data_IF_157409662667
#
_entry.id   IF_157409662667
#
_cell.length_a   1.000
_cell.length_b   1.000
_cell.length_c   1.000
_cell.angle_alpha   90.00
_cell.angle_beta   90.00
_cell.angle_gamma   90.00
#
_symmetry.space_group_name_H-M   'P 1'
#
loop_
_entity.id
_entity.type
_entity.pdbx_description
1 polymer ?
#
# COMPACT_ATOMS: atom_id res chain seq x y z
N UNK A 1 71.71 40.14 -21.39
CA UNK A 1 71.27 39.51 -22.82
C UNK A 1 70.72 37.76 -22.48
N UNK A 2 69.60 37.65 -23.00
CA UNK A 2 68.29 38.28 -23.25
C UNK A 2 66.71 37.48 -22.04
N UNK A 3 65.98 38.22 -21.46
CA UNK A 3 64.98 37.98 -21.38
C UNK A 3 63.49 37.10 -22.45
N UNK A 4 63.31 35.97 -22.06
CA UNK A 4 61.94 36.01 -23.08
C UNK A 4 60.49 35.47 -21.97
N UNK A 5 60.18 36.48 -20.97
CA UNK A 5 58.65 35.94 -20.36
C UNK A 5 58.02 35.46 -22.00
N UNK A 6 57.35 34.48 -21.42
CA UNK A 6 55.85 34.56 -22.25
C UNK A 6 54.93 33.51 -21.19
N UNK A 7 53.82 34.41 -20.59
CA UNK A 7 53.15 33.84 -19.99
C UNK A 7 51.92 32.75 -20.63
N UNK A 8 52.03 31.36 -20.38
CA UNK A 8 51.18 30.52 -20.60
C UNK A 8 49.62 30.65 -20.20
N UNK A 9 49.16 31.56 -20.90
CA UNK A 9 47.17 31.85 -20.10
C UNK A 9 46.41 30.19 -20.09
N UNK A 10 45.93 30.83 -19.25
CA UNK A 10 44.80 29.09 -19.15
C UNK A 10 44.30 28.95 -19.76
N UNK A 11 43.70 27.71 -20.60
CA UNK A 11 42.93 26.92 -21.13
C UNK A 11 42.33 25.87 -20.69
N UNK A 12 41.85 25.97 -19.27
CA UNK A 12 40.95 24.71 -18.69
C UNK A 12 39.75 24.76 -18.94
N UNK A 13 39.77 23.76 -20.20
CA UNK A 13 38.72 23.34 -21.01
C UNK A 13 37.66 23.03 -19.60
N UNK A 14 36.75 23.40 -19.02
CA UNK A 14 35.58 23.18 -18.06
C UNK A 14 34.64 22.76 -19.29
N UNK A 15 35.09 20.90 -19.32
CA UNK A 15 33.51 20.17 -19.72
C UNK A 15 33.00 19.85 -18.95
N UNK A 16 32.16 20.89 -18.64
CA UNK A 16 30.83 21.22 -17.88
C UNK A 16 29.71 21.54 -18.54
N UNK A 17 29.94 20.11 -19.15
CA UNK A 17 28.55 20.04 -19.89
C UNK A 17 28.01 18.43 -19.17
N UNK A 18 27.75 18.30 -17.69
CA UNK A 18 26.84 17.43 -17.39
C UNK A 18 25.51 18.52 -17.84
N UNK A 19 25.01 17.94 -18.79
CA UNK A 19 23.45 17.94 -19.51
C UNK A 19 22.84 17.43 -18.24
N UNK A 20 22.75 18.26 -17.19
CA UNK A 20 21.20 17.55 -16.65
C UNK A 20 19.90 18.00 -17.15
N UNK A 21 19.74 16.65 -17.33
CA UNK A 21 18.55 16.17 -17.95
C UNK A 21 17.67 16.93 -17.40
N UNK A 22 16.67 17.62 -17.72
CA UNK A 22 15.77 19.05 -17.08
C UNK A 22 14.79 17.68 -16.29
N UNK A 23 14.48 17.35 -15.00
CA UNK A 23 14.25 16.34 -14.47
C UNK A 23 12.87 15.96 -14.38
N UNK A 24 11.89 17.09 -15.49
CA UNK A 24 10.77 16.88 -15.98
C UNK A 24 10.77 15.77 -17.24
N UNK A 25 12.26 15.72 -18.02
CA UNK A 25 12.27 15.16 -19.10
C UNK A 25 12.41 13.48 -18.87
N UNK A 26 13.10 13.31 -17.11
CA UNK A 26 12.93 11.87 -16.79
C UNK A 26 12.07 11.49 -16.35
N UNK A 27 11.02 12.53 -15.75
CA UNK A 27 9.59 11.91 -15.62
C UNK A 27 8.73 11.42 -16.66
N UNK A 28 8.66 11.91 -17.95
CA UNK A 28 8.09 12.28 -18.96
C UNK A 28 8.34 10.58 -19.70
N UNK A 29 10.00 10.13 -19.44
CA UNK A 29 10.29 8.61 -20.26
C UNK A 29 9.92 8.08 -19.28
N UNK A 30 9.69 8.13 -18.35
CA UNK A 30 9.81 7.23 -17.00
C UNK A 30 7.84 6.72 -17.07
N UNK A 31 7.64 7.71 -17.64
CA UNK A 31 5.64 7.26 -17.86
C UNK A 31 5.43 6.89 -18.64
N UNK A 32 5.97 7.52 -20.26
CA UNK A 32 6.22 6.61 -21.53
C UNK A 32 6.41 5.72 -21.60
N UNK A 33 7.61 4.99 -20.55
CA UNK A 33 8.00 4.04 -20.95
C UNK A 33 7.01 2.63 -20.00
N UNK A 34 6.38 3.00 -19.34
CA UNK A 34 5.42 2.25 -18.74
C UNK A 34 3.94 2.40 -19.31
N UNK A 35 3.53 3.47 -19.69
CA UNK A 35 2.07 3.21 -20.62
C UNK A 35 2.33 2.82 -22.02
N UNK A 36 3.40 2.52 -22.59
CA UNK A 36 3.72 1.65 -23.56
C UNK A 36 3.83 0.14 -23.42
N UNK A 37 3.58 -0.38 -22.18
CA UNK A 37 3.25 -1.48 -21.85
C UNK A 37 1.85 -1.43 -21.13
N UNK A 38 1.08 -0.76 -21.50
CA UNK A 38 0.09 -0.51 -20.66
C UNK A 38 -0.46 -0.37 -19.70
N UNK A 39 0.83 0.11 -18.71
CA UNK A 39 1.17 -0.02 -17.08
C UNK A 39 0.44 1.37 -16.61
N UNK A 40 0.20 0.99 -15.56
CA UNK A 40 -0.20 2.37 -14.22
C UNK A 40 1.39 3.05 -13.58
N UNK A 41 1.54 4.42 -14.48
CA UNK A 41 2.61 4.90 -13.82
C UNK A 41 2.58 5.37 -12.17
N UNK A 42 3.00 4.64 -11.23
CA UNK A 42 3.40 5.45 -9.95
C UNK A 42 4.56 6.30 -9.58
N UNK A 43 4.34 7.55 -9.13
CA UNK A 43 5.61 8.90 -9.42
C UNK A 43 5.48 9.41 -7.67
N UNK A 44 6.26 9.77 -7.21
CA UNK A 44 6.51 10.85 -6.19
C UNK A 44 8.17 11.23 -6.43
N UNK A 45 7.94 12.66 -6.00
CA UNK A 45 8.67 13.61 -6.10
C UNK A 45 9.19 13.86 -4.45
N UNK A 46 9.92 13.51 -4.13
CA UNK A 46 10.23 14.18 -2.05
C UNK A 46 11.68 14.45 -2.44
N UNK A 47 12.84 15.18 -3.38
CA UNK A 47 13.70 15.69 -3.06
C UNK A 47 14.69 14.05 -4.15
N UNK A 48 14.05 12.97 -4.26
CA UNK A 48 14.50 11.75 -5.31
C UNK A 48 13.64 11.41 -5.44
N UNK A 49 13.35 10.77 -7.22
CA UNK A 49 12.13 10.87 -7.89
C UNK A 49 12.26 9.24 -7.70
N UNK A 50 10.98 8.46 -6.81
CA UNK A 50 10.36 7.43 -6.40
C UNK A 50 9.59 6.75 -7.21
N UNK A 51 9.82 5.57 -8.11
CA UNK A 51 8.57 5.44 -9.16
C UNK A 51 8.28 4.03 -8.99
N UNK A 52 7.32 3.45 -9.84
CA UNK A 52 6.92 2.16 -9.69
C UNK A 52 6.04 2.40 -10.74
N UNK A 53 5.86 0.80 -11.87
CA UNK A 53 5.18 0.82 -12.66
C UNK A 53 4.14 -0.40 -12.11
N UNK A 54 2.78 -0.66 -12.51
CA UNK A 54 1.75 -1.71 -12.31
C UNK A 54 1.51 -1.91 -13.81
N UNK A 55 1.82 -3.59 -14.01
CA UNK A 55 1.28 -3.82 -15.17
C UNK A 55 0.15 -4.66 -14.94
N UNK A 56 -0.81 -4.48 -16.05
CA UNK A 56 -2.11 -5.60 -16.13
C UNK A 56 -1.24 -7.14 -16.24
N UNK A 57 -1.60 -8.07 -15.40
CA UNK A 57 -1.29 -9.45 -15.61
C UNK A 57 -2.62 -10.23 -16.60
N UNK A 58 -1.85 -11.37 -17.17
CA UNK A 58 -3.23 -11.70 -17.96
C UNK A 58 -2.62 -13.60 -18.26
N UNK A 59 -3.58 -14.35 -18.14
CA UNK A 59 -3.37 -15.09 -18.46
C UNK A 59 -3.00 -15.75 -19.43
N UNK A 60 -2.31 -15.29 -20.20
CA UNK A 60 -1.36 -16.14 -21.25
C UNK A 60 -0.17 -16.60 -20.87
N UNK A 61 0.37 -18.02 -21.52
CA UNK A 61 0.67 -19.12 -21.00
C UNK A 61 2.50 -18.56 -20.95
N UNK A 62 2.41 -17.05 -21.36
CA UNK A 62 4.25 -16.00 -21.18
C UNK A 62 4.19 -15.57 -20.07
N UNK A 63 2.81 -15.81 -18.83
CA UNK A 63 2.85 -14.97 -17.64
C UNK A 63 2.92 -15.83 -16.40
N UNK A 64 3.04 -17.04 -16.54
CA UNK A 64 3.75 -17.61 -15.14
C UNK A 64 4.76 -16.91 -14.44
N UNK A 65 5.51 -16.82 -15.67
CA UNK A 65 7.09 -16.26 -15.08
C UNK A 65 7.05 -14.98 -14.18
N UNK A 66 5.65 -14.02 -14.43
CA UNK A 66 5.71 -12.71 -14.00
C UNK A 66 5.18 -12.61 -12.61
N UNK A 67 4.29 -13.31 -12.44
CA UNK A 67 3.81 -13.64 -10.68
C UNK A 67 5.20 -14.37 -9.85
N UNK A 68 5.76 -15.36 -10.62
CA UNK A 68 6.68 -15.81 -9.74
C UNK A 68 8.29 -14.43 -8.97
N UNK A 69 7.59 -13.78 -10.33
CA UNK A 69 9.36 -12.53 -10.34
C UNK A 69 8.84 -11.03 -9.59
N UNK A 70 7.75 -11.27 -9.78
CA UNK A 70 6.79 -10.04 -8.91
C UNK A 70 6.24 -10.05 -8.32
N UNK A 71 6.07 -8.72 -7.22
CA UNK A 71 5.11 -9.25 -6.51
C UNK A 71 3.60 -8.13 -7.55
N UNK A 72 2.55 -8.90 -7.13
CA UNK A 72 1.44 -8.67 -7.63
C UNK A 72 0.04 -8.77 -6.55
N UNK A 73 -1.08 -7.94 -6.80
CA UNK A 73 -1.99 -7.46 -6.03
C UNK A 73 -3.80 -7.78 -7.17
N UNK A 74 -4.76 -7.76 -6.32
CA UNK A 74 -5.89 -7.68 -7.01
C UNK A 74 -6.57 -6.27 -6.81
N UNK A 75 -6.79 -5.81 -7.93
CA UNK A 75 -7.59 -4.46 -8.29
C UNK A 75 -8.31 -4.58 -9.34
N UNK A 76 -9.91 -4.00 -9.00
CA UNK A 76 -10.96 -3.86 -9.64
C UNK A 76 -11.23 -4.96 -10.69
N UNK A 77 -11.54 -6.48 -10.17
CA UNK A 77 -11.26 -7.27 -11.10
C UNK A 77 -10.43 -7.79 -11.92
N UNK A 78 -9.27 -7.42 -11.63
CA UNK A 78 -7.75 -7.42 -11.86
C UNK A 78 -6.95 -8.29 -11.24
N UNK A 79 -5.41 -8.67 -12.13
CA UNK A 79 -4.43 -8.79 -11.05
C UNK A 79 -3.68 -7.37 -11.75
N UNK A 80 -2.85 -6.59 -10.60
CA UNK A 80 -1.62 -5.93 -11.13
C UNK A 80 -0.47 -6.21 -10.66
N UNK A 81 0.47 -6.42 -11.42
CA UNK A 81 1.64 -7.15 -11.29
C UNK A 81 3.30 -5.54 -10.94
N UNK A 82 3.84 -5.35 -10.18
CA UNK A 82 4.76 -4.59 -9.75
C UNK A 82 6.04 -4.25 -10.64
N UNK A 83 6.39 -4.03 -12.10
CA UNK A 83 7.00 -3.94 -12.98
C UNK A 83 8.90 -4.06 -12.70
N UNK A 84 9.17 -5.17 -12.05
CA UNK A 84 10.56 -5.20 -11.51
C UNK A 84 12.13 -4.32 -12.77
N UNK A 85 11.29 -4.54 -14.39
CA UNK A 85 12.16 -3.63 -15.10
C UNK A 85 11.64 -1.93 -15.07
N UNK A 86 11.18 -1.54 -14.02
CA UNK A 86 10.37 -0.54 -14.43
C UNK A 86 10.17 0.45 -13.09
N UNK A 87 10.57 -0.18 -11.96
CA UNK A 87 10.54 0.24 -10.58
C UNK A 87 11.90 0.46 -9.99
N UNK A 88 12.04 1.66 -9.28
CA UNK A 88 13.65 1.81 -8.56
C UNK A 88 13.31 1.45 -7.23
N UNK A 89 12.13 1.02 -6.68
CA UNK A 89 11.97 0.39 -5.18
C UNK A 89 12.06 -0.75 -4.94
N UNK A 90 13.71 -0.55 -4.33
CA UNK A 90 14.45 -2.28 -4.36
C UNK A 90 14.37 -3.28 -4.20
N UNK A 91 13.12 -2.29 -2.77
CA UNK A 91 12.43 -4.29 -2.22
C UNK A 91 11.19 -4.50 -3.04
N UNK A 92 10.91 -4.05 -4.16
CA UNK A 92 9.94 -4.53 -4.68
C UNK A 92 10.56 -5.92 -5.46
N UNK A 93 12.06 -5.70 -6.16
CA UNK A 93 12.70 -6.57 -6.73
C UNK A 93 12.64 -8.02 -6.08
N UNK A 94 12.24 -9.38 -6.46
CA UNK A 94 12.11 -10.26 -5.52
C UNK A 94 13.51 -10.70 -5.78
N UNK A 95 14.32 -10.74 -6.63
CA UNK A 95 15.54 -11.14 -6.77
C UNK A 95 16.67 -9.90 -5.73
N UNK A 96 16.40 -9.17 -5.03
CA UNK A 96 17.21 -8.47 -4.03
C UNK A 96 16.92 -9.22 -3.10
N UNK A 97 18.29 -9.29 -2.47
CA UNK A 97 18.67 -10.15 -1.26
C UNK A 97 17.37 -9.51 0.17
N UNK A 98 17.21 -8.22 -0.01
CA UNK A 98 16.38 -7.57 0.88
C UNK A 98 14.78 -7.28 0.42
N UNK A 99 14.25 -7.97 -0.48
CA UNK A 99 13.14 -8.46 -1.05
C UNK A 99 12.03 -8.28 0.19
N UNK A 100 11.25 -7.75 0.09
CA UNK A 100 9.81 -7.72 1.12
C UNK A 100 8.93 -7.00 1.03
N UNK A 101 8.07 -8.35 0.59
CA UNK A 101 6.66 -7.94 0.15
C UNK A 101 5.95 -6.67 1.06
N UNK A 102 6.05 -6.45 2.48
CA UNK A 102 5.49 -6.06 3.54
C UNK A 102 5.72 -4.40 2.79
N UNK A 103 7.25 -3.96 3.03
CA UNK A 103 7.73 -2.98 2.21
C UNK A 103 7.34 -2.72 1.17
N UNK A 104 7.29 -3.22 0.40
CA UNK A 104 7.25 -3.45 -1.59
C UNK A 104 5.77 -2.73 -1.04
N UNK A 105 4.93 -3.33 -1.10
CA UNK A 105 3.52 -3.15 -0.96
C UNK A 105 2.83 -1.41 0.00
N UNK A 106 3.90 -1.41 0.75
CA UNK A 106 4.05 -0.17 1.75
C UNK A 106 3.67 0.75 0.92
N UNK A 107 5.06 1.08 0.33
CA UNK A 107 5.61 2.00 -0.69
C UNK A 107 4.83 1.87 -2.13
N UNK A 108 4.04 0.80 -2.54
CA UNK A 108 3.38 0.91 -3.59
C UNK A 108 2.09 1.77 -3.60
N UNK A 109 1.28 1.60 -1.71
CA UNK A 109 0.29 2.15 -1.29
C UNK A 109 0.67 3.97 -1.12
N UNK A 110 1.52 4.50 -0.70
CA UNK A 110 2.14 5.50 -0.82
C UNK A 110 2.62 6.29 -1.99
N UNK A 111 2.95 5.36 -2.95
CA UNK A 111 3.14 5.66 -4.53
C UNK A 111 1.90 6.06 -5.15
N UNK A 112 0.59 5.35 -4.72
CA UNK A 112 -0.68 5.23 -5.44
C UNK A 112 -1.46 6.57 -4.84
N UNK A 113 -0.98 6.99 -3.80
CA UNK A 113 -1.98 7.75 -2.87
C UNK A 113 -0.86 8.99 -3.48
N UNK A 114 -0.12 9.39 -3.80
CA UNK A 114 1.01 10.24 -4.37
C UNK A 114 0.94 11.19 -5.64
N UNK A 115 0.65 9.97 -6.92
CA UNK A 115 -0.15 9.62 -8.20
C UNK A 115 -1.17 10.22 -8.34
N UNK A 116 -2.14 9.83 -7.38
CA UNK A 116 -3.58 10.39 -7.68
C UNK A 116 -4.13 8.70 -8.10
N UNK A 117 -3.18 7.38 -8.91
CA UNK A 117 -3.98 6.40 -8.35
C UNK A 117 -4.26 5.94 -7.52
N UNK A 118 -5.59 5.60 -6.56
CA UNK A 118 -6.09 5.18 -5.74
C UNK A 118 -6.21 3.63 -5.74
N UNK A 119 -4.72 2.93 -5.00
CA UNK A 119 -5.44 1.22 -4.62
C UNK A 119 -6.26 1.15 -4.05
N UNK A 120 -7.33 0.36 -4.21
CA UNK A 120 -8.33 -0.34 -3.55
C UNK A 120 -7.99 -0.87 -1.98
N UNK A 121 -8.52 -0.62 -1.25
CA UNK A 121 -8.53 -1.14 0.20
C UNK A 121 -9.65 -2.25 0.60
N UNK A 122 -8.88 -3.71 1.13
CA UNK A 122 -7.84 -3.56 1.39
C UNK A 122 -6.92 -4.21 0.22
N UNK A 123 -5.43 -4.07 0.38
CA UNK A 123 -4.40 -4.96 -1.35
C UNK A 123 -5.07 -6.04 -0.75
N UNK A 124 -5.09 -6.95 -1.49
CA UNK A 124 -5.11 -8.46 -1.59
C UNK A 124 -4.12 -8.64 -2.82
N UNK A 125 -2.91 -9.72 -1.90
CA UNK A 125 -1.87 -10.58 -3.19
C UNK A 125 -2.46 -11.31 -3.90
N UNK A 126 -1.82 -11.56 -4.81
CA UNK A 126 -1.36 -12.72 -6.02
C UNK A 126 -0.18 -13.49 -6.20
N UNK A 127 -0.26 -14.75 -5.72
CA UNK A 127 -1.57 -15.82 -6.53
C UNK A 127 -1.71 -16.08 -4.95
N UNK A 128 -1.57 -15.57 -3.70
CA UNK A 128 -1.91 -15.88 -2.71
C UNK A 128 -2.95 -15.94 -2.03
N UNK A 129 -3.71 -14.83 -2.31
CA UNK A 129 -5.11 -14.25 -1.84
C UNK A 129 -5.03 -13.39 -0.71
N UNK A 130 -4.02 -13.47 0.14
CA UNK A 130 -3.25 -12.86 1.38
C UNK A 130 -3.60 -11.33 1.13
N UNK A 131 -4.14 -11.17 2.55
CA UNK A 131 -4.88 -9.66 3.01
C UNK A 131 -3.22 -8.86 3.37
N UNK A 132 -2.79 -7.81 2.86
CA UNK A 132 -1.75 -7.15 3.01
C UNK A 132 -2.28 -6.07 4.60
N UNK A 133 -1.94 -6.14 5.27
CA UNK A 133 -2.21 -5.65 6.77
C UNK A 133 -1.06 -4.53 6.83
N UNK A 134 -1.70 -3.07 6.64
CA UNK A 134 -0.90 -1.97 6.74
C UNK A 134 -0.72 -1.90 8.31
N UNK A 135 0.12 -0.87 9.03
CA UNK A 135 0.22 -0.92 10.37
C UNK A 135 -1.03 -0.66 11.24
N UNK A 136 -1.23 -1.22 11.93
CA UNK A 136 -2.55 -0.85 13.02
C UNK A 136 -2.98 0.06 13.07
N UNK A 137 -2.03 1.33 12.87
CA UNK A 137 -2.20 2.89 12.46
C UNK A 137 -2.91 2.91 11.82
N UNK A 138 -2.75 3.07 10.93
CA UNK A 138 -3.00 2.94 9.07
C UNK A 138 -4.36 2.45 9.13
N UNK A 139 -4.38 1.24 9.38
CA UNK A 139 -5.51 0.62 9.42
C UNK A 139 -6.78 1.27 10.30
N UNK A 140 -6.20 1.38 11.65
CA UNK A 140 -7.13 2.74 11.95
C UNK A 140 -7.67 3.65 12.15
N UNK A 141 -6.53 4.33 10.86
CA UNK A 141 -7.01 5.46 10.51
C UNK A 141 -8.62 5.66 9.64
N UNK A 142 -8.42 4.46 8.44
CA UNK A 142 -9.43 4.21 7.70
C UNK A 142 -10.79 3.72 8.26
N UNK A 143 -10.78 2.95 9.37
CA UNK A 143 -11.91 2.64 10.27
C UNK A 143 -12.27 3.65 10.79
N UNK A 144 -11.58 5.14 10.97
CA UNK A 144 -12.03 5.70 11.69
C UNK A 144 -12.39 7.13 10.86
N UNK A 145 -12.17 6.85 9.66
CA UNK A 145 -12.41 7.79 8.58
C UNK A 145 -13.89 7.35 7.93
N UNK A 146 -14.31 5.39 8.55
CA UNK A 146 -15.57 4.83 7.95
C UNK A 146 -16.08 5.87 9.11
N UNK A 147 -16.50 6.28 10.06
CA UNK A 147 -16.95 6.54 11.46
C UNK A 147 -16.50 5.32 12.22
N UNK A 148 -15.97 4.32 12.36
CA UNK A 148 -15.58 3.08 12.61
C UNK A 148 -14.86 3.33 14.01
N UNK A 149 -15.07 2.18 15.01
CA UNK A 149 -14.42 2.14 16.71
C UNK A 149 -13.13 0.91 15.63
N UNK A 150 -12.24 1.09 16.23
CA UNK A 150 -10.88 0.65 16.39
C UNK A 150 -10.80 -0.57 18.17
N UNK A 151 -10.76 -1.26 18.31
CA UNK A 151 -10.97 -2.14 18.93
C UNK A 151 -9.70 -3.12 19.58
N UNK A 152 -8.43 -2.93 20.11
CA UNK A 152 -7.24 -3.39 20.31
C UNK A 152 -7.52 -4.86 21.77
N UNK A 153 -6.78 -5.72 21.20
CA UNK A 153 -6.34 -7.01 22.03
C UNK A 153 -5.50 -5.92 23.32
N UNK A 154 -5.78 -6.02 24.53
CA UNK A 154 -4.89 -5.76 25.16
C UNK A 154 -3.05 -6.90 25.27
N UNK A 155 -2.83 -7.60 24.60
CA UNK A 155 -2.29 -8.71 24.49
C UNK A 155 -1.15 -7.87 23.75
N UNK A 156 -1.53 -7.30 22.18
CA UNK A 156 -0.51 -6.60 21.44
C UNK A 156 -1.07 -5.64 20.09
N UNK A 157 -0.92 -4.85 20.12
CA UNK A 157 -1.23 -3.17 18.93
C UNK A 157 -1.83 -4.18 17.69
N UNK A 158 -1.18 -5.42 17.18
CA UNK A 158 -1.29 -6.03 15.88
C UNK A 158 -2.59 -7.01 16.18
N UNK A 159 -3.36 -7.15 17.28
CA UNK A 159 -4.58 -7.86 17.53
C UNK A 159 -5.34 -6.65 17.53
N UNK A 160 -6.18 -6.00 16.70
CA UNK A 160 -7.44 -5.41 16.55
C UNK A 160 -8.69 -5.31 15.57
N UNK A 161 -9.82 -5.12 15.77
CA UNK A 161 -10.91 -5.19 15.33
C UNK A 161 -11.88 -3.76 15.27
N UNK A 162 -11.81 -3.50 13.45
CA UNK A 162 -12.73 -2.38 13.07
C UNK A 162 -13.93 -2.38 13.36
N UNK A 163 -15.13 -1.97 14.05
CA UNK A 163 -16.55 -2.08 13.65
C UNK A 163 -16.60 -0.31 13.39
N UNK A 164 -17.54 -0.76 11.57
CA UNK A 164 -17.99 0.60 11.08
C UNK A 164 -19.77 0.77 11.09
N UNK A 165 -20.32 2.11 11.09
CA UNK A 165 -21.67 1.90 11.24
C UNK A 165 -22.18 1.20 9.85
N UNK A 166 -23.53 0.88 10.70
CA UNK A 166 -24.28 -0.06 9.67
C UNK A 166 -24.75 0.70 7.88
N UNK A 167 -25.15 0.14 7.12
CA UNK A 167 -24.63 0.78 6.06
C UNK A 167 -23.63 1.62 5.33
N UNK A 168 -22.51 1.17 5.42
CA UNK A 168 -21.31 1.84 5.27
C UNK A 168 -20.50 0.32 4.51
N UNK A 169 -20.56 -0.54 4.16
CA UNK A 169 -20.21 -1.76 3.55
C UNK A 169 -21.41 -2.45 2.98
N UNK A 170 -20.67 -3.17 2.01
CA UNK A 170 -21.56 -4.59 1.44
C UNK A 170 -20.58 -5.74 2.14
N UNK A 171 -21.76 -6.72 2.65
CA UNK A 171 -21.20 -8.21 3.71
C UNK A 171 -21.45 -8.13 4.62
N UNK A 172 -23.27 -8.18 5.00
CA UNK A 172 -23.40 -8.71 6.08
C UNK A 172 -22.63 -9.69 6.91
N UNK A 173 -22.01 -9.46 8.28
CA UNK A 173 -21.20 -10.39 9.02
C UNK A 173 -20.74 -9.50 10.39
N UNK A 174 -21.48 -10.06 11.30
CA UNK A 174 -21.55 -10.05 13.01
C UNK A 174 -21.28 -8.40 13.39
N UNK A 175 -22.74 -8.26 13.81
CA UNK A 175 -22.77 -6.64 14.54
C UNK A 175 -23.20 -6.64 15.93
N UNK A 176 -22.91 -5.37 16.46
CA UNK A 176 -23.29 -5.20 17.72
C UNK A 176 -23.38 -3.45 17.79
N UNK A 177 -24.62 -3.68 18.94
CA UNK A 177 -25.46 -2.24 19.06
C UNK A 177 -24.26 -1.72 19.88
N UNK A 178 -23.73 -0.35 19.93
CA UNK A 178 -22.81 0.21 21.24
C UNK A 178 -24.19 1.82 21.75
N UNK A 179 -24.49 2.18 22.52
CA UNK A 179 -25.50 3.19 22.96
C UNK A 179 -26.32 3.34 21.56
N UNK A 180 -26.99 2.45 20.89
CA UNK A 180 -28.10 2.41 20.20
C UNK A 180 -27.85 2.41 18.35
N UNK A 181 -26.55 2.59 18.68
CA UNK A 181 -25.96 2.33 17.20
C UNK A 181 -25.62 1.30 16.47
N UNK A 182 -25.40 0.58 15.95
CA UNK A 182 -25.63 -1.12 15.13
C UNK A 182 -23.91 -0.19 14.68
N UNK A 183 -22.91 -1.30 14.45
CA UNK A 183 -22.12 -1.08 14.44
C UNK A 183 -21.31 -2.85 13.97
N UNK A 184 -20.76 -3.28 12.30
CA UNK A 184 -20.79 -4.51 12.08
C UNK A 184 -19.08 -4.43 12.02
N UNK A 185 -18.34 -5.47 11.79
CA UNK A 185 -17.22 -5.89 11.84
C UNK A 185 -16.60 -5.52 10.41
N UNK A 186 -15.87 -5.16 10.37
CA UNK A 186 -15.02 -4.75 8.89
C UNK A 186 -13.95 -5.80 8.65
N UNK A 187 -13.71 -6.45 8.50
CA UNK A 187 -12.76 -7.49 7.96
C UNK A 187 -11.77 -7.44 7.24
N UNK A 188 -11.68 -6.33 6.48
CA UNK A 188 -11.05 -5.45 5.27
C UNK A 188 -10.52 -4.51 6.09
N UNK A 189 -10.44 -4.32 7.59
CA UNK A 189 -9.63 -2.96 8.13
C UNK A 189 -9.65 -4.46 9.59
N UNK A 190 -9.86 -5.12 9.75
CA UNK A 190 -9.54 -5.84 11.14
C UNK A 190 -8.08 -7.09 10.74
N UNK A 191 -7.76 -6.97 11.71
CA UNK A 191 -5.99 -7.97 11.33
C UNK A 191 -6.83 -9.29 12.37
N UNK A 192 -7.20 -9.11 13.10
CA UNK A 192 -7.98 -10.66 14.29
C UNK A 192 -9.16 -10.88 13.40
N UNK A 193 -8.90 -12.59 13.02
CA UNK A 193 -9.79 -13.38 12.62
C UNK A 193 -10.84 -13.35 13.44
N UNK A 194 -11.12 -13.77 14.59
CA UNK A 194 -12.16 -13.75 15.79
C UNK A 194 -13.29 -13.38 15.88
N UNK A 195 -13.68 -12.33 14.97
CA UNK A 195 -14.85 -11.82 14.53
C UNK A 195 -15.58 -11.50 12.65
N UNK A 196 -14.02 -12.63 11.65
CA UNK A 196 -14.21 -12.92 10.81
C UNK A 196 -15.22 -13.97 10.92
N UNK A 197 -16.33 -14.06 9.04
CA UNK A 197 -17.15 -15.07 9.47
C UNK A 197 -16.49 -16.63 9.28
N UNK A 198 -15.08 -16.71 8.82
CA UNK A 198 -14.39 -18.01 8.27
C UNK A 198 -14.18 -18.54 10.00
N UNK A 199 -13.60 -17.79 10.53
CA UNK A 199 -13.09 -18.13 11.70
C UNK A 199 -13.89 -17.70 13.15
N UNK A 200 -15.03 -17.12 13.12
CA UNK A 200 -16.42 -16.67 14.31
C UNK A 200 -16.29 -17.29 15.34
N UNK A 201 -16.14 -16.68 16.62
CA UNK A 201 -15.92 -17.16 17.67
C UNK A 201 -17.13 -15.90 18.32
N UNK A 202 -18.41 -16.52 18.53
CA UNK A 202 -18.95 -15.03 18.98
C UNK A 202 -18.29 -14.45 20.30
N UNK A 203 -18.82 -15.22 20.88
CA UNK A 203 -18.11 -15.16 22.60
C UNK A 203 -17.11 -14.23 23.02
N UNK A 204 -15.70 -14.58 22.19
CA UNK A 204 -14.85 -13.53 22.23
C UNK A 204 -15.06 -12.23 21.41
N UNK A 205 -15.63 -12.71 20.01
CA UNK A 205 -15.94 -11.40 19.06
C UNK A 205 -16.67 -10.13 19.85
N UNK A 206 -17.53 -10.56 21.47
CA UNK A 206 -18.86 -10.07 21.92
C UNK A 206 -17.28 -9.31 22.76
N UNK A 207 -16.30 -9.89 23.51
CA UNK A 207 -15.55 -9.57 24.17
C UNK A 207 -14.89 -8.16 24.07
N UNK A 208 -14.49 -8.25 22.78
CA UNK A 208 -13.53 -6.83 22.56
C UNK A 208 -14.86 -5.75 22.38
N UNK A 209 -15.89 -5.73 21.71
CA UNK A 209 -16.96 -4.76 21.88
C UNK A 209 -17.62 -4.55 23.15
N UNK A 210 -17.38 -5.51 23.68
CA UNK A 210 -17.58 -5.02 25.63
C UNK A 210 -16.64 -4.37 26.42
N UNK A 211 -15.67 -4.47 25.80
CA UNK A 211 -14.12 -3.84 26.49
C UNK A 211 -14.09 -2.56 26.11
N UNK A 212 -14.30 -2.24 25.29
CA UNK A 212 -14.32 -1.42 23.90
C UNK A 212 -15.53 0.11 25.44
N UNK A 213 -16.70 -1.30 25.08
CA UNK A 213 -18.12 -0.30 25.52
C UNK A 213 -17.80 0.29 27.37
N UNK A 214 -17.35 -0.44 27.78
CA UNK A 214 -16.74 -0.41 29.48
C UNK A 214 -15.79 0.69 29.88
N UNK A 215 -14.61 0.65 28.41
CA UNK A 215 -13.40 2.13 28.34
C UNK A 215 -14.27 3.05 28.12
N UNK A 216 -15.38 3.06 27.52
CA UNK A 216 -15.76 4.31 27.27
C UNK A 216 -17.15 4.96 27.31
N UNK A 217 -17.92 4.13 28.69
CA UNK A 217 -18.89 4.47 29.62
C UNK A 217 -20.24 3.97 28.78
N UNK A 218 -19.42 3.51 27.73
CA UNK A 218 -20.96 2.94 26.82
C UNK A 218 -21.71 1.62 27.15
N UNK A 219 -23.23 1.50 26.42
CA UNK A 219 -23.70 -0.36 26.65
C UNK A 219 -23.33 -1.03 25.57
N UNK A 220 -23.31 -1.69 25.58
CA UNK A 220 -23.61 -3.08 24.13
C UNK A 220 -24.98 -3.41 24.37
N UNK A 221 -25.62 -4.04 23.39
CA UNK A 221 -26.60 -4.84 23.14
C UNK A 221 -27.08 -5.54 22.06
N UNK A 222 -27.35 -6.32 21.39
CA UNK A 222 -28.24 -6.96 20.38
C UNK A 222 -26.65 -7.61 19.66
N UNK A 223 -26.08 -8.52 20.50
CA UNK A 223 -25.12 -9.13 19.14
C UNK A 223 -25.32 -9.93 18.64
N UNK A 224 -25.55 -9.55 17.02
CA UNK A 224 -25.62 -10.71 16.15
C UNK A 224 -24.92 -11.32 15.00
#
# INVERSE_FOLDING_TARGET
MNFKSILGFAAVALFGMTNAIPVSSHFDFIKEKCEAMNGIPLLEENGTLTYACLIKYSDNEANSSVSDKNFCIKHDGSVLCISRENTNVMFCDKEYRFANERDCLGKILELSVASGFKLNRPIITFPENKRYVLTPREDGTDCKAKGGIVVRDGSSIYNYICFVPEGKEEGETHCGNINGKRYCVEENLSSNTICNKKEYQAQKCLEYLVEYAVANNARVSNFQ
#
